data_IF_541435291654
#
_entry.id   IF_541435291654
#
_cell.length_a   1.000
_cell.length_b   1.000
_cell.length_c   1.000
_cell.angle_alpha   90.00
_cell.angle_beta   90.00
_cell.angle_gamma   90.00
#
_symmetry.space_group_name_H-M   'P 1'
#
loop_
_entity.id
_entity.type
_entity.pdbx_description
1 polymer ?
#
# COMPACT_ATOMS: atom_id res chain seq x y z
N UNK A 1 -86.02 19.15 -14.75
CA UNK A 1 -85.17 19.31 -13.62
C UNK A 1 -84.90 18.28 -12.92
N UNK A 2 -83.92 17.23 -13.01
CA UNK A 2 -83.52 16.68 -11.99
C UNK A 2 -82.04 15.44 -12.86
N UNK A 3 -80.96 15.72 -12.58
CA UNK A 3 -80.37 14.62 -12.39
C UNK A 3 -80.19 13.38 -11.47
N UNK A 4 -79.55 12.40 -12.48
CA UNK A 4 -78.81 11.29 -11.58
C UNK A 4 -78.40 10.54 -12.95
N UNK A 5 -77.17 10.37 -13.38
CA UNK A 5 -75.70 10.07 -13.14
C UNK A 5 -75.63 8.41 -13.24
N UNK A 6 -74.77 8.38 -14.02
CA UNK A 6 -73.91 7.11 -14.59
C UNK A 6 -72.82 6.22 -13.30
N UNK A 7 -73.15 5.07 -13.43
CA UNK A 7 -72.77 4.26 -12.31
C UNK A 7 -71.03 3.45 -13.79
N UNK A 8 -69.62 4.04 -12.97
CA UNK A 8 -68.82 3.55 -13.71
C UNK A 8 -68.27 3.09 -12.49
N UNK A 9 -67.72 1.67 -12.47
CA UNK A 9 -67.04 0.94 -11.58
C UNK A 9 -65.84 0.70 -12.55
N UNK A 10 -64.73 1.84 -11.52
CA UNK A 10 -63.55 1.32 -12.11
C UNK A 10 -62.55 1.00 -10.95
N UNK A 11 -62.11 -0.30 -11.37
CA UNK A 11 -61.21 -1.15 -10.89
C UNK A 11 -59.72 -0.72 -10.65
N UNK A 12 -59.08 -0.41 -9.76
CA UNK A 12 -57.90 0.68 -9.48
C UNK A 12 -56.77 -0.64 -8.97
N UNK A 13 -56.27 -1.09 -10.03
CA UNK A 13 -55.01 -1.93 -9.72
C UNK A 13 -54.17 -1.12 -8.70
N UNK A 14 -53.72 -1.79 -7.77
CA UNK A 14 -52.93 -0.90 -6.71
C UNK A 14 -51.58 -1.27 -7.18
N UNK A 15 -50.85 -0.69 -7.15
CA UNK A 15 -49.03 -0.48 -7.72
C UNK A 15 -48.72 -0.06 -6.70
N UNK A 16 -48.30 -1.02 -5.76
CA UNK A 16 -47.60 -1.45 -4.57
C UNK A 16 -45.91 -0.74 -5.36
N UNK A 17 -45.50 0.74 -5.07
CA UNK A 17 -44.16 1.29 -5.20
C UNK A 17 -42.89 1.27 -3.92
N UNK A 18 -42.44 -0.09 -4.23
CA UNK A 18 -41.51 -0.31 -3.55
C UNK A 18 -40.51 0.64 -3.44
N UNK A 19 -40.57 2.06 -2.36
CA UNK A 19 -39.22 2.73 -2.55
C UNK A 19 -38.11 2.02 -2.06
N UNK A 20 -37.25 1.62 -2.99
CA UNK A 20 -35.87 1.10 -2.47
C UNK A 20 -34.59 2.32 -2.20
N UNK A 21 -35.28 1.86 -0.57
CA UNK A 21 -34.02 3.11 -0.04
C UNK A 21 -32.97 2.63 -0.65
N UNK A 22 -31.80 3.50 -1.58
CA UNK A 22 -30.94 3.60 -1.93
C UNK A 22 -30.08 4.31 -0.97
N UNK A 23 -29.82 3.79 0.15
CA UNK A 23 -28.45 4.33 0.90
C UNK A 23 -27.27 4.70 0.11
N UNK A 24 -27.01 6.04 -0.27
CA UNK A 24 -26.43 6.47 -0.91
C UNK A 24 -25.09 6.59 0.08
N UNK A 25 -23.88 5.66 -0.32
CA UNK A 25 -22.66 5.98 0.48
C UNK A 25 -22.02 7.08 -0.17
N UNK A 26 -22.46 7.67 1.06
CA UNK A 26 -21.79 9.44 1.38
C UNK A 26 -20.20 8.90 1.51
N UNK A 27 -20.02 9.48 0.01
CA UNK A 27 -18.53 9.62 -0.06
C UNK A 27 -17.89 10.27 1.12
N UNK A 28 -16.85 9.46 1.72
CA UNK A 28 -16.32 9.95 2.99
C UNK A 28 -15.04 11.24 2.16
N UNK A 29 -15.66 12.11 2.97
CA UNK A 29 -14.70 13.34 3.13
C UNK A 29 -13.53 13.31 3.72
N UNK A 30 -12.37 13.38 2.90
CA UNK A 30 -12.09 13.39 3.63
C UNK A 30 -11.45 14.76 4.65
N UNK A 31 -11.52 14.11 6.08
CA UNK A 31 -11.21 15.35 6.95
C UNK A 31 -9.91 15.75 7.17
N UNK A 32 -9.64 16.73 6.48
CA UNK A 32 -8.28 17.21 6.74
C UNK A 32 -8.00 17.91 7.96
N UNK A 33 -7.63 16.81 8.40
CA UNK A 33 -7.46 16.79 9.88
C UNK A 33 -5.57 17.29 9.40
N UNK A 34 -5.71 18.71 10.20
CA UNK A 34 -4.64 19.87 10.59
C UNK A 34 -3.75 18.75 11.51
N UNK A 35 -2.85 18.34 11.38
CA UNK A 35 -1.87 17.35 11.93
C UNK A 35 -1.08 18.08 12.74
N UNK A 36 -1.43 18.37 14.08
CA UNK A 36 -0.88 19.39 14.98
C UNK A 36 0.34 19.31 15.50
N UNK A 37 1.04 17.92 15.55
CA UNK A 37 1.85 17.29 15.81
C UNK A 37 2.00 16.30 14.20
N UNK A 38 3.54 16.20 13.63
CA UNK A 38 3.04 14.51 13.61
C UNK A 38 3.66 13.18 14.34
N UNK A 39 3.50 11.95 14.58
CA UNK A 39 3.77 10.66 15.25
C UNK A 39 5.75 11.11 14.89
N UNK A 40 5.83 10.77 15.78
CA UNK A 40 7.38 10.21 16.16
C UNK A 40 7.30 8.59 16.15
N UNK A 41 8.30 8.17 15.28
CA UNK A 41 8.70 6.81 14.80
C UNK A 41 9.84 6.41 14.93
N UNK A 42 9.91 5.26 15.90
CA UNK A 42 11.31 4.48 16.59
C UNK A 42 11.68 3.33 15.71
N UNK A 43 12.93 2.58 15.09
CA UNK A 43 12.92 1.19 15.14
C UNK A 43 13.27 0.33 16.93
N UNK A 44 12.81 -0.56 16.87
CA UNK A 44 13.54 -0.80 18.31
C UNK A 44 13.59 -2.57 18.32
N UNK A 45 14.39 -3.02 19.57
CA UNK A 45 14.13 -4.40 19.60
C UNK A 45 14.89 -5.39 18.03
N UNK A 46 15.82 -4.70 18.29
CA UNK A 46 17.06 -5.77 16.89
C UNK A 46 16.16 -4.75 15.84
N UNK A 47 15.50 -4.30 15.21
CA UNK A 47 14.55 -3.89 14.21
C UNK A 47 13.51 -4.58 13.84
N UNK A 48 12.87 -5.32 14.24
CA UNK A 48 12.24 -6.25 14.37
C UNK A 48 10.75 -5.17 15.17
N UNK A 49 11.09 -4.31 15.57
CA UNK A 49 9.11 -3.08 16.16
C UNK A 49 9.59 -1.97 15.44
N UNK A 50 8.70 -1.52 14.88
CA UNK A 50 8.19 -0.34 14.56
C UNK A 50 7.67 0.47 15.62
N UNK A 51 7.96 1.38 16.41
CA UNK A 51 7.15 1.98 17.58
C UNK A 51 6.63 3.43 16.79
N UNK A 52 5.90 3.48 16.99
CA UNK A 52 5.11 5.21 16.70
C UNK A 52 4.27 5.66 18.17
N UNK A 53 4.66 6.91 18.27
CA UNK A 53 3.67 7.62 19.03
C UNK A 53 3.89 9.01 18.91
N UNK A 54 2.35 9.55 18.93
CA UNK A 54 1.34 10.63 18.72
C UNK A 54 1.46 12.33 19.94
N UNK A 55 2.28 11.39 21.29
CA UNK A 55 2.40 11.99 22.28
C UNK A 55 0.91 11.60 23.24
N UNK A 56 0.03 10.46 22.61
CA UNK A 56 -0.75 9.89 23.93
C UNK A 56 -1.17 8.64 23.80
N UNK A 57 -0.50 8.02 22.14
CA UNK A 57 -0.67 6.61 22.54
C UNK A 57 0.43 5.77 21.99
N UNK A 58 0.83 4.63 22.28
CA UNK A 58 2.06 4.07 21.58
C UNK A 58 1.63 3.17 20.65
N UNK A 59 1.96 2.80 19.73
CA UNK A 59 1.47 1.66 18.65
C UNK A 59 2.88 0.69 18.34
N UNK A 60 3.30 -0.08 18.71
CA UNK A 60 3.76 -1.14 18.05
C UNK A 60 3.41 -1.90 17.40
N UNK A 61 3.75 -1.98 15.68
CA UNK A 61 4.04 -2.89 14.75
C UNK A 61 4.61 -3.81 14.41
N UNK A 62 5.02 -5.02 14.37
CA UNK A 62 6.19 -6.19 14.45
C UNK A 62 6.30 -6.14 12.88
N UNK A 63 7.65 -6.41 12.07
CA UNK A 63 7.91 -6.63 11.32
C UNK A 63 7.44 -7.86 10.54
N UNK A 64 7.06 -8.96 11.53
CA UNK A 64 6.33 -10.25 11.09
C UNK A 64 4.96 -10.36 10.95
N UNK A 65 3.76 -9.28 11.53
CA UNK A 65 2.69 -8.95 10.79
C UNK A 65 2.59 -8.20 9.65
N UNK A 66 3.51 -8.14 8.99
CA UNK A 66 3.35 -7.61 7.77
C UNK A 66 3.87 -8.22 6.40
N UNK A 67 3.05 -9.01 6.03
CA UNK A 67 2.80 -10.28 4.90
C UNK A 67 2.63 -9.70 3.49
N UNK A 68 3.60 -10.23 2.51
CA UNK A 68 3.19 -10.18 1.29
C UNK A 68 3.67 -11.75 0.51
N UNK A 69 3.14 -11.98 -0.44
CA UNK A 69 2.23 -12.64 -1.34
C UNK A 69 3.64 -12.20 -2.75
N UNK A 70 4.99 -13.00 -2.93
CA UNK A 70 6.21 -12.45 -3.71
C UNK A 70 5.91 -13.23 -4.85
N UNK A 71 5.41 -12.82 -6.07
CA UNK A 71 5.23 -13.66 -7.65
C UNK A 71 6.60 -13.67 -8.15
N UNK A 72 7.11 -15.15 -9.19
CA UNK A 72 7.80 -15.07 -9.79
C UNK A 72 9.48 -14.95 -8.95
N UNK A 73 9.56 -15.69 -8.10
CA UNK A 73 10.85 -15.46 -6.81
C UNK A 73 11.78 -16.35 -7.30
N UNK A 74 13.21 -16.17 -6.48
CA UNK A 74 13.82 -17.48 -5.75
C UNK A 74 13.19 -18.02 -4.29
N UNK A 75 13.44 -19.02 -3.62
CA UNK A 75 13.64 -19.50 -2.91
C UNK A 75 15.05 -19.09 -1.87
N UNK A 76 15.72 -19.04 -0.71
CA UNK A 76 16.66 -19.47 -0.19
C UNK A 76 17.75 -20.36 -0.89
N UNK A 77 17.49 -21.74 -1.51
CA UNK A 77 17.71 -22.63 -1.62
C UNK A 77 18.25 -22.53 -3.95
N UNK A 78 17.95 -20.79 -3.87
CA UNK A 78 18.13 -20.74 -5.13
C UNK A 78 16.91 -21.54 -6.38
N UNK A 79 15.71 -22.15 -6.24
CA UNK A 79 14.64 -22.30 -6.98
C UNK A 79 13.56 -21.60 -7.03
N UNK A 80 13.31 -21.60 -8.49
CA UNK A 80 12.57 -20.97 -8.77
C UNK A 80 11.24 -20.82 -7.86
N UNK A 81 10.02 -20.41 -7.65
CA UNK A 81 9.09 -20.18 -7.26
C UNK A 81 7.91 -19.07 -7.24
N UNK A 82 6.67 -19.68 -7.97
CA UNK A 82 5.89 -19.20 -8.96
C UNK A 82 4.91 -18.22 -7.80
N UNK A 83 5.35 -18.23 -6.35
CA UNK A 83 4.62 -17.89 -5.53
C UNK A 83 4.83 -18.38 -4.41
N UNK A 84 5.31 -17.26 -2.93
CA UNK A 84 5.36 -17.27 -1.68
C UNK A 84 5.14 -16.30 -1.05
N UNK A 85 4.61 -16.72 -0.01
CA UNK A 85 4.17 -15.95 1.35
C UNK A 85 5.56 -15.77 2.23
N UNK A 86 5.65 -14.37 2.44
CA UNK A 86 7.04 -14.17 3.04
C UNK A 86 6.21 -12.80 4.42
N UNK A 87 7.02 -13.23 5.05
CA UNK A 87 6.63 -12.43 6.41
C UNK A 87 7.96 -11.19 6.50
N UNK A 88 7.70 -10.13 7.28
CA UNK A 88 8.78 -9.05 7.27
C UNK A 88 9.77 -9.64 8.38
N UNK A 89 11.18 -9.46 8.59
CA UNK A 89 11.52 -9.78 9.39
C UNK A 89 12.47 -8.70 10.03
N UNK A 90 12.80 -7.80 9.27
CA UNK A 90 13.58 -6.31 10.21
C UNK A 90 12.76 -4.97 9.22
N UNK A 91 12.74 -3.78 10.29
CA UNK A 91 12.93 -2.84 8.86
C UNK A 91 14.05 -2.48 9.03
N UNK A 92 14.13 -1.62 8.04
CA UNK A 92 15.02 -0.84 7.03
C UNK A 92 15.15 0.66 7.98
N UNK A 93 15.92 1.16 8.72
CA UNK A 93 16.28 2.55 9.41
C UNK A 93 16.49 3.94 8.25
N UNK A 94 17.07 3.57 7.41
CA UNK A 94 16.65 4.84 6.27
C UNK A 94 15.68 4.66 5.51
N UNK A 95 14.86 3.81 5.42
CA UNK A 95 13.46 3.48 4.40
C UNK A 95 12.46 3.86 5.28
N UNK A 96 12.54 4.49 6.23
CA UNK A 96 10.84 4.76 7.15
C UNK A 96 10.94 6.79 7.00
N UNK A 97 10.05 6.80 5.62
CA UNK A 97 9.49 8.42 5.58
C UNK A 97 7.55 8.34 5.87
N UNK A 98 7.51 9.72 6.76
CA UNK A 98 6.42 10.18 6.92
C UNK A 98 6.02 11.23 5.72
N UNK A 99 4.67 10.86 4.90
CA UNK A 99 3.93 12.44 4.14
C UNK A 99 3.53 13.09 5.21
N UNK A 100 4.09 14.19 5.16
CA UNK A 100 3.63 14.99 5.83
C UNK A 100 2.41 15.92 5.88
N UNK A 101 1.76 15.40 4.37
CA UNK A 101 0.29 16.12 3.56
C UNK A 101 -0.90 14.96 4.46
N UNK A 102 -0.73 13.48 4.19
CA UNK A 102 -1.39 12.74 4.33
C UNK A 102 -1.41 11.62 5.29
N UNK A 103 -0.40 12.05 6.37
CA UNK A 103 0.27 11.31 7.54
C UNK A 103 0.67 9.85 7.11
N UNK A 104 0.32 9.16 6.12
CA UNK A 104 0.99 8.08 5.62
C UNK A 104 2.64 7.79 5.62
N UNK A 105 2.73 6.50 6.58
CA UNK A 105 3.89 6.24 6.51
C UNK A 105 5.10 5.02 5.93
N UNK A 106 5.68 5.68 4.89
CA UNK A 106 6.23 4.70 4.23
C UNK A 106 6.64 3.39 4.97
N UNK A 107 7.46 2.38 5.04
CA UNK A 107 8.41 1.38 5.45
C UNK A 107 8.46 0.59 4.54
N UNK A 108 9.83 0.73 4.72
CA UNK A 108 10.75 -0.87 4.08
C UNK A 108 10.71 -1.82 5.07
N UNK A 109 11.07 -3.14 4.88
CA UNK A 109 11.14 -3.82 5.05
C UNK A 109 11.66 -4.95 4.20
N UNK A 110 13.19 -5.91 5.34
CA UNK A 110 13.30 -6.95 4.68
C UNK A 110 12.79 -8.42 4.93
N UNK A 111 12.21 -9.07 3.74
CA UNK A 111 11.21 -10.08 3.93
C UNK A 111 12.13 -11.32 4.07
N UNK A 112 12.93 -11.38 3.08
CA UNK A 112 14.60 -12.43 2.86
C UNK A 112 15.44 -12.37 2.87
N UNK A 113 16.69 -13.08 3.95
CA UNK A 113 18.07 -12.82 3.48
C UNK A 113 18.81 -13.83 3.24
N UNK A 114 18.55 -14.23 1.70
CA UNK A 114 19.76 -15.33 1.73
C UNK A 114 21.32 -14.54 1.54
N UNK A 115 21.69 -15.71 1.36
CA UNK A 115 23.72 -15.36 0.66
C UNK A 115 23.81 -14.74 -0.63
N UNK A 116 23.08 -15.02 -1.59
CA UNK A 116 23.12 -14.45 -2.43
C UNK A 116 21.72 -13.41 -3.18
N UNK A 117 20.92 -13.69 -2.45
CA UNK A 117 19.65 -12.79 -2.75
C UNK A 117 18.86 -12.60 -1.59
N UNK A 118 18.24 -10.44 -1.64
CA UNK A 118 17.67 -10.07 -1.00
C UNK A 118 16.34 -9.91 -1.18
N UNK A 119 15.22 -10.14 -0.36
CA UNK A 119 13.38 -9.68 -0.74
C UNK A 119 12.90 -9.04 0.23
N UNK A 120 12.88 -7.52 -0.48
CA UNK A 120 12.49 -6.84 0.24
C UNK A 120 10.81 -6.26 0.02
N UNK A 121 10.24 -5.58 1.15
CA UNK A 121 8.83 -4.94 0.03
C UNK A 121 8.75 -3.37 1.36
N UNK A 122 7.73 -2.67 0.23
CA UNK A 122 7.36 -1.58 0.62
C UNK A 122 6.11 -1.31 1.30
N UNK A 123 5.78 -0.77 2.84
CA UNK A 123 4.46 -0.70 2.88
C UNK A 123 4.18 0.56 3.77
N UNK A 124 2.54 1.07 3.10
CA UNK A 124 2.10 1.91 3.66
C UNK A 124 1.27 2.12 4.72
N UNK A 125 1.60 2.62 5.53
CA UNK A 125 0.92 2.75 6.96
C UNK A 125 0.01 3.76 7.29
N UNK A 126 -1.57 3.67 6.53
CA UNK A 126 -2.56 4.91 6.49
C UNK A 126 -2.99 4.68 8.32
N UNK A 127 -3.03 5.77 8.87
CA UNK A 127 -3.49 6.43 10.03
C UNK A 127 -4.73 6.11 10.23
N UNK A 128 -5.66 5.45 11.04
CA UNK A 128 -7.17 5.97 10.79
C UNK A 128 -7.11 7.27 11.32
N UNK A 129 -8.44 7.84 11.76
CA UNK A 129 -8.52 9.35 12.20
C UNK A 129 -8.00 9.74 13.66
N UNK A 130 -8.01 8.60 14.37
CA UNK A 130 -7.32 9.22 16.22
C UNK A 130 -6.45 8.49 16.21
N UNK A 131 -5.46 7.93 15.34
CA UNK A 131 -4.15 7.43 15.32
C UNK A 131 -4.28 6.16 16.27
N UNK A 132 -4.73 5.49 16.79
CA UNK A 132 -4.94 4.49 17.03
C UNK A 132 -4.40 3.05 16.71
N UNK A 133 -4.81 3.16 15.16
CA UNK A 133 -4.70 2.32 14.38
C UNK A 133 -3.83 2.81 12.76
N UNK A 134 -3.56 1.46 12.27
CA UNK A 134 -2.67 1.87 10.96
C UNK A 134 -3.74 0.93 10.32
N UNK A 135 -3.93 1.39 8.70
CA UNK A 135 -4.24 0.47 7.20
C UNK A 135 -3.21 -0.06 7.04
N UNK A 136 -2.67 -1.11 6.79
CA UNK A 136 -1.57 -1.70 5.91
C UNK A 136 -1.81 -1.61 4.46
N UNK A 137 -1.31 -1.10 3.53
CA UNK A 137 -1.34 -0.93 2.54
C UNK A 137 0.14 -1.75 1.76
N UNK A 138 0.21 -2.59 0.86
CA UNK A 138 1.51 -3.27 0.35
C UNK A 138 1.29 -2.29 -0.92
N UNK A 139 2.84 -1.80 -0.96
CA UNK A 139 3.49 -1.17 -2.18
C UNK A 139 3.71 -2.47 -3.38
N UNK A 140 2.56 -2.31 -4.34
CA UNK A 140 2.97 -3.24 -5.58
C UNK A 140 4.39 -2.76 -6.50
N UNK A 141 5.39 -3.79 -6.47
CA UNK A 141 6.44 -3.62 -7.73
C UNK A 141 5.60 -4.06 -8.77
N UNK A 142 6.16 -3.79 -9.91
CA UNK A 142 5.59 -4.19 -10.98
C UNK A 142 6.21 -5.13 -11.74
N UNK A 143 5.67 -6.26 -12.36
CA UNK A 143 7.06 -7.52 -13.27
C UNK A 143 5.66 -7.96 -14.37
N UNK A 144 6.28 -8.92 -15.06
CA UNK A 144 5.54 -9.93 -16.20
C UNK A 144 4.57 -9.83 -16.38
N UNK A 145 4.04 -10.34 -14.86
CA UNK A 145 2.27 -10.62 -15.22
C UNK A 145 1.26 -9.56 -14.46
N UNK A 146 0.24 -9.12 -14.65
CA UNK A 146 -0.47 -8.23 -13.84
C UNK A 146 -1.34 -8.99 -12.60
N UNK A 147 -1.13 -7.98 -11.88
CA UNK A 147 -1.43 -8.79 -10.50
C UNK A 147 -2.69 -8.36 -9.92
N UNK A 148 -3.22 -9.47 -9.96
CA UNK A 148 -4.66 -9.15 -9.42
C UNK A 148 -4.73 -9.22 -8.07
N UNK A 149 -4.21 -9.50 -7.11
CA UNK A 149 -4.31 -9.52 -5.61
C UNK A 149 -3.85 -8.47 -5.25
N UNK A 150 -4.25 -7.68 -4.29
CA UNK A 150 -4.11 -7.05 -3.27
C UNK A 150 -2.72 -6.80 -2.19
N UNK A 151 -2.68 -7.73 -2.03
CA UNK A 151 -1.05 -8.19 -1.07
C UNK A 151 -0.01 -9.19 -1.81
N UNK A 152 -0.24 -9.33 -2.82
CA UNK A 152 0.81 -9.98 -3.65
C UNK A 152 1.67 -8.40 -5.05
N UNK A 153 3.41 -9.37 -4.96
CA UNK A 153 4.02 -8.07 -5.53
C UNK A 153 5.35 -8.77 -5.98
N UNK A 154 5.98 -8.10 -7.54
CA UNK A 154 7.45 -9.02 -7.83
C UNK A 154 8.20 -8.91 -6.46
N UNK A 155 9.42 -9.64 -6.64
CA UNK A 155 10.91 -9.01 -6.20
C UNK A 155 11.01 -7.72 -5.51
N UNK A 156 10.98 -6.98 -4.98
CA UNK A 156 12.09 -5.61 -4.65
C UNK A 156 13.06 -6.07 -4.07
N UNK A 157 14.52 -5.64 -4.30
CA UNK A 157 15.64 -5.89 -4.10
C UNK A 157 15.68 -5.43 -2.69
N UNK A 158 17.44 -4.68 -2.64
CA UNK A 158 17.96 -4.01 -1.22
C UNK A 158 17.10 -2.81 -1.07
N UNK A 159 16.26 -2.24 -0.48
CA UNK A 159 15.91 -0.62 -0.37
C UNK A 159 17.43 0.02 0.19
N UNK A 160 17.68 0.83 -0.35
CA UNK A 160 18.30 1.78 0.57
C UNK A 160 17.81 3.30 1.17
N UNK A 161 16.39 3.96 0.07
CA UNK A 161 16.13 4.78 0.84
C UNK A 161 14.19 4.94 0.31
N UNK A 162 13.33 5.66 1.33
CA UNK A 162 12.48 5.83 0.82
C UNK A 162 11.68 7.30 1.31
N UNK A 163 11.30 7.83 0.17
CA UNK A 163 10.88 9.25 0.08
C UNK A 163 9.32 9.82 -0.23
N UNK A 164 9.10 10.52 -0.25
CA UNK A 164 8.02 11.39 -0.64
C UNK A 164 8.43 12.91 -1.12
N UNK A 165 8.18 12.90 -2.55
CA UNK A 165 8.11 14.31 -3.25
C UNK A 165 6.95 15.22 -3.34
N UNK A 166 6.33 16.00 -3.40
CA UNK A 166 4.54 16.28 -3.29
C UNK A 166 3.74 15.11 -3.31
N UNK A 167 4.05 14.25 -2.90
CA UNK A 167 3.32 12.67 -2.20
C UNK A 167 3.36 11.58 -3.37
N UNK A 168 4.34 11.75 -4.07
CA UNK A 168 4.70 10.78 -4.80
C UNK A 168 5.79 10.31 -4.09
N UNK A 169 5.72 8.77 -4.23
CA UNK A 169 6.08 7.93 -3.30
C UNK A 169 7.07 7.35 -4.11
N UNK A 170 8.48 7.57 -3.67
CA UNK A 170 9.78 7.21 -4.18
C UNK A 170 10.88 6.40 -3.64
N UNK A 171 11.37 5.39 -4.39
CA UNK A 171 11.82 3.87 -3.16
C UNK A 171 13.02 3.50 -4.23
N UNK A 172 13.62 4.43 -3.40
CA UNK A 172 15.62 3.78 -4.23
C UNK A 172 15.71 2.20 -3.39
N UNK A 173 16.24 1.17 -4.76
CA UNK A 173 16.97 0.38 -4.51
C UNK A 173 18.04 -0.18 -5.23
N UNK A 174 18.76 -1.21 -4.37
CA UNK A 174 20.07 -1.65 -5.17
C UNK A 174 19.98 -3.22 -5.23
N UNK A 175 20.72 -3.26 -6.21
CA UNK A 175 21.17 -5.09 -6.33
C UNK A 175 22.40 -5.45 -6.36
N UNK A 176 22.77 -6.29 -5.64
CA UNK A 176 23.85 -6.93 -5.78
C UNK A 176 24.96 -7.05 -6.55
N UNK A 177 25.22 -6.35 -7.65
CA UNK A 177 25.94 -5.68 -8.91
C UNK A 177 26.27 -4.28 -8.62
N UNK A 178 25.61 -3.54 -7.49
CA UNK A 178 25.88 -2.01 -7.46
C UNK A 178 25.01 -1.09 -8.62
N UNK A 179 24.05 -2.21 -9.22
CA UNK A 179 23.21 -1.25 -9.76
C UNK A 179 22.14 -0.72 -8.79
N UNK A 180 21.36 0.80 -9.41
CA UNK A 180 20.81 1.55 -8.44
C UNK A 180 19.81 2.16 -9.20
N UNK A 181 18.40 1.67 -8.71
CA UNK A 181 17.36 2.34 -9.61
C UNK A 181 16.33 2.75 -8.67
N UNK A 182 15.41 4.23 -9.04
CA UNK A 182 14.83 5.01 -8.10
C UNK A 182 12.81 4.25 -9.03
N UNK A 183 12.25 3.73 -8.41
CA UNK A 183 11.16 3.45 -8.50
C UNK A 183 10.05 4.70 -7.90
N UNK A 184 9.30 5.17 -9.05
CA UNK A 184 8.46 6.18 -8.95
C UNK A 184 6.70 5.77 -8.95
N UNK A 185 5.95 6.04 -7.74
CA UNK A 185 4.93 6.18 -7.38
C UNK A 185 3.98 7.52 -7.70
N UNK A 186 2.93 8.05 -8.84
CA UNK A 186 2.49 9.05 -8.51
C UNK A 186 1.09 8.69 -7.59
N UNK A 187 1.52 9.94 -7.12
CA UNK A 187 0.08 10.20 -5.90
C UNK A 187 -1.02 9.64 -6.76
N UNK A 188 -1.97 8.75 -5.73
CA UNK A 188 -3.55 8.53 -6.71
C UNK A 188 -4.38 8.65 -5.33
N UNK A 189 -5.69 7.78 -5.83
CA UNK A 189 -6.63 7.84 -4.80
C UNK A 189 -6.20 6.78 -3.51
N UNK A 190 -5.20 5.63 -3.92
CA UNK A 190 -4.29 4.54 -3.16
C UNK A 190 -3.79 5.67 -2.42
N UNK A 191 -3.22 4.76 -1.06
CA UNK A 191 -2.26 5.74 -0.28
C UNK A 191 -0.76 5.24 -0.96
N UNK A 192 -0.78 4.39 -1.39
CA UNK A 192 0.37 3.47 -2.47
C UNK A 192 1.08 4.34 -3.87
N UNK A 193 -0.27 4.88 -3.79
CA UNK A 193 0.24 5.81 -5.51
C UNK A 193 0.06 4.86 -6.82
N UNK A 194 0.36 4.95 -7.69
CA UNK A 194 0.05 4.29 -8.75
C UNK A 194 1.70 4.39 -9.98
N UNK A 195 2.23 3.17 -9.62
CA UNK A 195 3.49 3.19 -10.25
C UNK A 195 3.47 3.92 -11.73
N UNK A 196 4.25 4.48 -11.87
CA UNK A 196 4.81 5.57 -12.99
C UNK A 196 6.07 5.16 -13.95
N UNK A 197 6.94 4.40 -13.29
CA UNK A 197 8.49 4.19 -13.98
C UNK A 197 9.49 3.81 -12.82
N UNK A 198 10.64 3.22 -13.47
CA UNK A 198 12.20 3.21 -12.60
C UNK A 198 12.71 4.19 -13.52
N UNK A 199 13.36 4.74 -12.81
CA UNK A 199 14.73 5.32 -13.22
C UNK A 199 16.45 4.32 -12.89
N UNK A 200 16.82 4.35 -13.73
CA UNK A 200 18.08 3.77 -13.47
C UNK A 200 19.44 5.02 -12.63
N UNK A 201 19.37 4.80 -11.88
CA UNK A 201 20.42 6.44 -11.11
C UNK A 201 21.77 5.92 -10.99
N UNK A 202 22.20 4.50 -10.52
CA UNK A 202 23.59 4.07 -11.11
C UNK A 202 23.41 2.77 -12.14
N UNK A 203 24.43 2.81 -13.26
CA UNK A 203 24.38 1.35 -13.10
C UNK A 203 26.02 0.35 -13.14
N UNK A 204 25.58 -0.22 -12.50
CA UNK A 204 26.44 -1.89 -11.75
C UNK A 204 26.46 -3.08 -13.29
N UNK A 205 27.42 -3.85 -12.66
CA UNK A 205 27.94 -4.88 -14.17
C UNK A 205 26.19 -5.35 -14.49
N UNK A 206 25.98 -5.47 -15.96
CA UNK A 206 24.73 -6.24 -16.28
C UNK A 206 24.15 -6.79 -15.37
N UNK A 207 22.72 -5.62 -15.63
CA UNK A 207 21.67 -6.09 -14.26
C UNK A 207 20.68 -4.99 -15.07
N UNK A 208 19.56 -5.47 -15.09
CA UNK A 208 18.14 -5.37 -15.09
C UNK A 208 17.76 -4.62 -14.12
N UNK A 209 18.12 -3.77 -13.57
CA UNK A 209 17.82 -2.89 -11.97
C UNK A 209 15.90 -2.78 -12.17
N UNK A 210 15.93 -2.54 -13.22
CA UNK A 210 14.33 -1.69 -13.18
C UNK A 210 13.37 -2.75 -13.66
N UNK A 211 12.02 -2.88 -12.82
CA UNK A 211 11.12 -3.65 -13.21
C UNK A 211 10.65 -3.71 -14.64
N UNK A 212 10.44 -4.89 -15.94
CA UNK A 212 10.23 -4.78 -16.96
C UNK A 212 8.69 -5.60 -16.92
N UNK A 213 8.03 -4.86 -17.84
CA UNK A 213 6.71 -5.35 -18.29
C UNK A 213 7.24 -6.33 -19.36
N UNK A 214 6.64 -7.37 -19.73
CA UNK A 214 7.24 -8.48 -20.69
C UNK A 214 5.29 -7.95 -21.90
#
# INVERSE_FOLDING_TARGET
>A
MIMKFLNIVTIIAGLLITSSAHAQLIASTPVKNKITKPPRFQIIKNRTVLRIYDGKIIKNIRASSLRVRILDSQNCNGKSVKRQTLSGKKFFPKAIKLDKRTGNLAVGVLLQNCAKQNISAVFILQPKPNWSNYIVHRVAVPGKRQINDRFSTYPLRKIKVIGFIDGNLLIKHTSFKNSEALLVYKKSEKPTGKYAGCVVTQTGHSDNICPSFD
#
